data_IF_019120411564
#
_entry.id   IF_019120411564
#
_cell.length_a   1.000
_cell.length_b   1.000
_cell.length_c   1.000
_cell.angle_alpha   90.00
_cell.angle_beta   90.00
_cell.angle_gamma   90.00
#
_symmetry.space_group_name_H-M   'P 1'
#
loop_
_entity.id
_entity.type
_entity.pdbx_description
1 polymer ?
#
# COMPACT_ATOMS: atom_id res chain seq x y z
N UNK A 1 -0.47 -33.65 18.55
CA UNK A 1 0.78 -32.90 19.06
C UNK A 1 1.36 -33.86 17.63
N UNK A 2 1.44 -33.13 16.40
CA UNK A 2 2.17 -33.53 14.97
C UNK A 2 3.52 -33.64 15.39
N UNK A 3 4.73 -33.86 15.82
CA UNK A 3 6.19 -33.84 15.83
C UNK A 3 7.14 -34.36 15.06
N UNK A 4 6.87 -33.76 13.59
CA UNK A 4 7.10 -33.61 12.44
C UNK A 4 8.58 -33.28 12.16
N UNK A 5 9.95 -33.90 12.21
CA UNK A 5 11.19 -32.91 11.99
C UNK A 5 11.07 -31.90 10.80
N UNK A 6 10.58 -30.79 10.61
CA UNK A 6 11.30 -29.89 8.99
C UNK A 6 12.03 -30.52 8.84
N UNK A 7 11.71 -31.31 7.75
CA UNK A 7 13.10 -31.79 6.65
C UNK A 7 12.85 -30.62 5.74
N UNK A 8 13.82 -29.93 5.49
CA UNK A 8 14.31 -28.80 4.62
C UNK A 8 15.22 -27.53 4.82
N UNK A 9 16.27 -27.21 3.60
CA UNK A 9 17.10 -25.87 4.09
C UNK A 9 16.40 -24.56 3.67
N UNK A 10 16.19 -23.67 4.52
CA UNK A 10 15.59 -22.11 4.55
C UNK A 10 17.12 -21.24 4.08
N UNK A 11 16.84 -20.87 2.54
CA UNK A 11 17.84 -20.00 2.36
C UNK A 11 16.93 -18.60 2.85
N UNK A 12 17.52 -17.52 3.53
CA UNK A 12 17.03 -15.82 3.45
C UNK A 12 17.73 -15.64 2.41
N UNK A 13 17.48 -15.00 1.46
CA UNK A 13 17.85 -13.83 0.55
C UNK A 13 17.44 -12.67 1.19
N UNK A 14 18.37 -11.74 1.31
CA UNK A 14 18.82 -9.91 1.81
C UNK A 14 18.12 -9.48 0.40
N UNK A 15 17.18 -8.80 0.71
CA UNK A 15 16.79 -7.62 -0.40
C UNK A 15 18.33 -7.15 -1.34
N UNK A 16 18.38 -7.16 -2.03
CA UNK A 16 19.74 -6.40 -2.52
C UNK A 16 19.47 -5.04 -2.12
N UNK A 17 21.10 -4.88 -1.84
CA UNK A 17 21.26 -3.46 -1.05
C UNK A 17 20.62 -2.19 -2.45
N UNK A 18 20.00 -0.86 -1.85
CA UNK A 18 19.50 0.06 -2.91
C UNK A 18 21.23 0.15 -4.14
N UNK A 19 20.69 0.31 -5.38
CA UNK A 19 21.98 0.03 -6.07
C UNK A 19 22.00 2.01 -6.12
N UNK A 20 23.13 2.55 -5.90
CA UNK A 20 24.15 3.53 -5.82
C UNK A 20 23.24 4.65 -7.13
N UNK A 21 22.53 3.72 -8.35
CA UNK A 21 22.48 4.20 -9.40
C UNK A 21 21.01 4.83 -9.08
N UNK A 22 20.77 6.27 -9.17
CA UNK A 22 19.84 6.70 -8.98
C UNK A 22 18.34 6.15 -10.09
N UNK A 23 17.41 5.98 -9.47
CA UNK A 23 16.34 5.37 -10.11
C UNK A 23 15.61 6.48 -11.49
N UNK A 24 15.70 6.31 -13.04
CA UNK A 24 14.76 6.62 -13.63
C UNK A 24 13.53 7.13 -13.24
N UNK A 25 12.93 8.02 -13.09
CA UNK A 25 11.82 8.70 -12.83
C UNK A 25 10.98 9.05 -14.24
N UNK A 26 10.38 8.56 -14.52
CA UNK A 26 9.39 8.65 -15.77
C UNK A 26 8.62 9.90 -15.74
N UNK A 27 8.33 10.81 -16.86
CA UNK A 27 7.39 12.09 -16.85
C UNK A 27 6.44 12.11 -16.34
N UNK A 28 6.07 12.77 -15.42
CA UNK A 28 4.69 12.57 -14.75
C UNK A 28 4.36 11.88 -13.59
N UNK A 29 5.51 11.15 -13.34
CA UNK A 29 5.72 10.45 -12.04
C UNK A 29 5.85 10.93 -10.76
N UNK A 30 6.00 11.34 -9.84
CA UNK A 30 6.23 11.76 -9.10
C UNK A 30 7.46 11.31 -8.21
N UNK A 31 8.43 12.37 -7.98
CA UNK A 31 9.72 11.67 -7.85
C UNK A 31 9.58 11.80 -6.14
N UNK A 32 9.06 12.25 -5.19
CA UNK A 32 8.20 12.13 -4.16
C UNK A 32 7.04 12.35 -3.50
N UNK A 33 6.60 11.53 -2.79
CA UNK A 33 5.38 11.51 -1.68
C UNK A 33 5.49 11.79 -0.58
N UNK A 34 4.84 12.81 -0.13
CA UNK A 34 4.71 13.05 1.71
C UNK A 34 3.50 13.23 1.82
N UNK A 35 3.37 12.38 3.18
CA UNK A 35 1.74 12.29 4.10
C UNK A 35 1.82 11.45 5.41
N UNK A 36 0.75 11.91 6.20
CA UNK A 36 1.02 11.76 7.60
C UNK A 36 0.36 10.47 7.62
N UNK A 37 1.32 9.35 8.42
CA UNK A 37 1.75 8.25 8.66
C UNK A 37 -0.12 7.63 9.43
N UNK A 38 -0.51 6.68 8.68
CA UNK A 38 -1.70 5.98 9.62
C UNK A 38 -1.60 4.60 9.52
N UNK A 39 -1.13 4.10 10.60
CA UNK A 39 -0.63 3.00 10.86
C UNK A 39 -1.52 1.89 11.40
N UNK A 40 -1.30 0.73 10.68
CA UNK A 40 -2.27 -0.47 11.13
C UNK A 40 -1.71 -1.24 11.71
N UNK A 41 -1.09 -1.62 12.90
CA UNK A 41 -1.05 -2.85 13.69
C UNK A 41 -1.47 -3.91 13.17
N UNK A 42 -1.70 -4.64 11.69
CA UNK A 42 -1.89 -5.83 11.78
C UNK A 42 -1.89 -6.61 10.51
N UNK A 43 -1.11 -7.29 11.16
CA UNK A 43 -0.62 -8.45 9.23
C UNK A 43 -2.05 -9.41 9.16
N UNK A 44 -1.77 -9.84 7.91
CA UNK A 44 -2.95 -10.28 7.11
C UNK A 44 -4.20 -9.62 7.18
N UNK A 45 -4.45 -8.28 7.02
CA UNK A 45 -5.83 -7.42 6.93
C UNK A 45 -5.64 -8.02 5.97
N UNK A 46 -6.44 -8.34 5.05
CA UNK A 46 -7.65 -8.90 3.96
C UNK A 46 -8.35 -7.90 3.26
N UNK A 47 -8.66 -8.50 2.13
CA UNK A 47 -9.21 -7.72 0.89
C UNK A 47 -11.37 -6.95 1.71
N UNK A 48 -11.16 -7.99 2.10
CA UNK A 48 -12.93 -8.05 3.20
C UNK A 48 -12.79 -6.64 4.16
N UNK A 49 -11.73 -7.02 5.00
CA UNK A 49 -11.41 -5.68 5.94
C UNK A 49 -10.84 -4.21 5.31
N UNK A 50 -10.80 -4.24 4.08
CA UNK A 50 -10.44 -2.89 3.64
C UNK A 50 -11.80 -2.49 2.46
N UNK A 51 -12.52 -3.31 2.23
CA UNK A 51 -13.65 -3.27 1.35
C UNK A 51 -14.47 -3.97 1.89
N UNK A 52 -15.61 -4.38 2.25
CA UNK A 52 -16.49 -5.05 2.64
C UNK A 52 -17.07 -5.71 1.51
N UNK A 53 -17.77 -7.26 1.61
CA UNK A 53 -17.95 -8.31 0.71
C UNK A 53 -19.25 -7.81 0.56
N UNK A 54 -20.35 -6.65 1.32
CA UNK A 54 -21.77 -6.39 1.35
C UNK A 54 -21.41 -5.31 0.49
N UNK A 55 -20.60 -4.60 -0.18
CA UNK A 55 -20.93 -3.57 -1.00
C UNK A 55 -20.08 -3.99 -1.82
N UNK A 56 -19.24 -5.29 -2.20
CA UNK A 56 -18.36 -5.73 -3.37
C UNK A 56 -19.33 -5.37 -4.80
N UNK A 57 -20.37 -6.28 -4.27
CA UNK A 57 -21.04 -6.64 -5.35
C UNK A 57 -22.39 -5.29 -5.88
N UNK A 58 -21.94 -4.15 -5.42
CA UNK A 58 -23.01 -3.32 -5.69
C UNK A 58 -22.86 -2.55 -6.72
N UNK A 59 -23.28 -2.89 -8.01
CA UNK A 59 -22.38 -1.98 -9.37
C UNK A 59 -23.23 -0.66 -9.45
N UNK A 60 -24.11 -0.45 -8.46
CA UNK A 60 -24.23 1.39 -8.21
C UNK A 60 -23.49 2.33 -7.43
N UNK A 61 -22.51 1.32 -6.65
CA UNK A 61 -21.36 2.56 -6.04
C UNK A 61 -20.34 3.29 -7.12
N UNK A 62 -20.20 4.61 -7.43
CA UNK A 62 -19.17 5.63 -7.93
C UNK A 62 -18.00 5.34 -7.28
N UNK A 63 -16.89 5.51 -7.81
CA UNK A 63 -15.67 5.40 -7.80
C UNK A 63 -16.12 6.86 -6.27
N UNK A 64 -16.07 8.09 -6.18
CA UNK A 64 -16.81 8.60 -4.88
C UNK A 64 -17.07 8.09 -3.68
N UNK A 65 -18.12 7.29 -4.29
CA UNK A 65 -18.67 7.00 -2.75
C UNK A 65 -18.01 5.67 -2.04
N UNK A 66 -17.00 4.79 -3.12
CA UNK A 66 -16.29 3.70 -2.48
C UNK A 66 -15.36 4.60 -1.19
N UNK A 67 -14.74 5.52 -1.03
CA UNK A 67 -14.27 5.81 0.06
C UNK A 67 -15.15 6.10 0.96
N UNK A 68 -16.45 6.07 1.05
CA UNK A 68 -17.07 5.93 2.39
C UNK A 68 -17.47 4.67 3.19
N UNK A 69 -16.91 3.37 1.80
CA UNK A 69 -16.86 2.14 2.86
C UNK A 69 -15.26 1.76 3.13
N UNK A 70 -14.47 1.88 2.63
CA UNK A 70 -12.56 1.96 3.41
C UNK A 70 -12.93 1.79 4.75
N UNK A 71 -12.22 0.99 5.09
CA UNK A 71 -11.96 0.20 5.80
C UNK A 71 -12.80 -0.14 6.98
N UNK A 72 -14.06 -0.11 6.77
CA UNK A 72 -15.38 0.30 7.96
C UNK A 72 -15.22 -1.79 8.39
N UNK A 73 -14.97 -2.63 7.58
CA UNK A 73 -14.77 -3.58 8.18
C UNK A 73 -13.54 -3.95 9.23
N UNK A 74 -12.70 -3.29 9.16
CA UNK A 74 -10.94 -3.31 10.04
C UNK A 74 -11.67 -2.24 11.01
N UNK A 75 -11.81 -1.22 10.86
CA UNK A 75 -11.70 -0.09 11.94
C UNK A 75 -13.01 1.00 11.65
N UNK A 76 -14.03 1.13 12.06
CA UNK A 76 -15.04 2.42 11.55
C UNK A 76 -14.85 3.55 11.84
N UNK A 77 -13.67 3.93 13.19
CA UNK A 77 -13.32 5.11 13.80
C UNK A 77 -12.48 5.50 12.09
N UNK A 78 -11.88 4.54 11.62
CA UNK A 78 -10.96 5.13 10.12
C UNK A 78 -11.37 6.19 9.53
N UNK A 79 -12.93 6.30 9.15
CA UNK A 79 -13.12 7.07 8.44
C UNK A 79 -13.17 8.57 9.41
N UNK A 80 -13.01 9.00 10.24
CA UNK A 80 -13.05 10.06 11.21
C UNK A 80 -11.50 10.58 11.26
N UNK A 81 -10.66 9.35 11.61
CA UNK A 81 -9.11 9.46 11.95
C UNK A 81 -8.32 9.85 10.23
N UNK A 82 -8.39 9.13 8.90
CA UNK A 82 -8.17 9.45 7.74
C UNK A 82 -8.43 10.40 7.54
N UNK A 83 -7.28 11.08 6.55
CA UNK A 83 -7.29 12.58 6.10
C UNK A 83 -6.89 12.54 4.89
N UNK A 84 -7.57 13.74 4.03
CA UNK A 84 -6.93 13.62 2.55
C UNK A 84 -5.39 13.74 2.44
N UNK A 85 -4.66 12.87 1.68
CA UNK A 85 -3.38 13.06 2.00
C UNK A 85 -2.50 12.31 2.69
N UNK A 86 -2.85 11.07 3.71
CA UNK A 86 -2.38 10.34 4.27
C UNK A 86 -2.04 9.07 3.57
N UNK A 87 -1.17 8.41 4.96
CA UNK A 87 -0.52 7.25 3.83
C UNK A 87 -0.52 6.80 4.98
N UNK A 88 -0.78 5.12 5.00
CA UNK A 88 -1.15 3.79 5.19
C UNK A 88 0.00 2.87 5.39
N UNK A 89 0.71 2.89 6.53
CA UNK A 89 1.66 1.83 6.90
C UNK A 89 1.19 0.53 7.27
N UNK A 90 1.12 -1.04 6.94
CA UNK A 90 0.19 -1.99 7.13
C UNK A 90 1.53 -2.92 7.45
N UNK A 91 0.90 -4.03 8.31
CA UNK A 91 1.66 -5.15 8.68
C UNK A 91 2.33 -5.56 7.49
N UNK A 92 1.99 -7.34 7.68
CA UNK A 92 2.71 -8.54 6.80
C UNK A 92 1.08 -8.68 6.05
N UNK A 93 1.96 -8.98 4.97
CA UNK A 93 0.58 -9.73 4.44
C UNK A 93 -0.49 -8.94 4.10
N UNK A 94 -0.37 -7.43 4.00
CA UNK A 94 -1.51 -6.48 3.31
C UNK A 94 -2.00 -6.72 2.51
N UNK A 95 -3.66 -6.98 2.05
CA UNK A 95 -4.40 -7.06 1.13
C UNK A 95 -4.82 -8.42 0.78
N UNK A 96 -4.01 -9.28 1.84
CA UNK A 96 -4.57 -10.64 1.13
C UNK A 96 -6.14 -11.15 1.13
N UNK A 97 -6.12 -12.24 0.42
CA UNK A 97 -7.19 -12.90 0.22
C UNK A 97 -7.97 -12.78 -1.17
N UNK A 98 -9.26 -12.34 -1.29
CA UNK A 98 -9.73 -12.44 -2.77
C UNK A 98 -9.43 -10.96 -3.39
N UNK A 99 -9.68 -11.34 -5.00
CA UNK A 99 -9.01 -10.40 -5.85
C UNK A 99 -9.99 -9.16 -6.24
N UNK A 100 -10.21 -8.56 -5.28
CA UNK A 100 -11.79 -7.25 -5.14
C UNK A 100 -10.52 -6.04 -5.40
N UNK A 101 -10.45 -5.37 -6.62
CA UNK A 101 -10.20 -4.44 -7.18
C UNK A 101 -10.70 -3.43 -6.51
N UNK A 102 -11.71 -2.91 -5.60
CA UNK A 102 -12.73 -1.98 -4.78
C UNK A 102 -12.01 -1.64 -3.25
N UNK A 103 -10.90 -2.93 -3.00
CA UNK A 103 -10.03 -2.40 -2.10
C UNK A 103 -9.00 -1.21 -1.89
N UNK A 104 -8.49 -1.20 -3.38
CA UNK A 104 -7.23 -0.25 -3.56
C UNK A 104 -8.35 0.68 -4.14
N UNK A 105 -9.19 1.18 -4.53
CA UNK A 105 -10.00 2.03 -5.37
C UNK A 105 -10.90 2.76 -4.36
N UNK A 106 -11.36 2.07 -3.28
CA UNK A 106 -11.96 2.92 -2.01
C UNK A 106 -10.88 3.32 -1.13
N UNK A 107 -9.64 3.18 -0.82
CA UNK A 107 -8.47 3.55 -0.32
C UNK A 107 -8.10 5.26 -1.13
N UNK A 108 -8.10 5.15 -2.84
CA UNK A 108 -7.86 5.89 -3.15
C UNK A 108 -8.82 7.39 -3.69
N UNK A 109 -10.22 6.95 -3.12
CA UNK A 109 -11.40 7.51 -3.14
C UNK A 109 -10.96 8.37 -1.94
N UNK A 110 -10.79 7.76 -0.60
CA UNK A 110 -10.78 8.19 0.55
C UNK A 110 -9.60 9.04 0.64
N UNK A 111 -9.13 9.52 -0.19
CA UNK A 111 -7.64 10.57 -0.60
C UNK A 111 -6.57 9.61 0.14
N UNK A 112 -6.12 8.64 0.22
CA UNK A 112 -5.00 8.13 0.71
C UNK A 112 -4.05 7.89 -0.41
N UNK A 113 -2.66 8.23 0.29
CA UNK A 113 -2.14 8.47 -1.40
C UNK A 113 -1.52 7.76 -1.68
N UNK A 114 -0.83 6.23 -1.15
CA UNK A 114 -0.09 5.08 -1.23
C UNK A 114 -0.31 3.91 0.06
N UNK A 115 0.20 2.91 -0.32
CA UNK A 115 0.08 2.09 0.61
C UNK A 115 1.68 1.79 0.94
N UNK A 116 2.46 1.49 2.48
CA UNK A 116 3.78 0.88 1.98
C UNK A 116 3.21 -0.45 3.23
N UNK A 117 3.45 -1.13 3.28
CA UNK A 117 3.30 -2.71 4.30
C UNK A 117 4.74 -3.17 4.33
N UNK A 118 4.60 -4.16 5.52
CA UNK A 118 5.71 -5.20 5.60
C UNK A 118 5.80 -5.77 4.46
N UNK A 119 5.10 -6.69 3.82
CA UNK A 119 4.66 -7.29 2.85
C UNK A 119 3.17 -7.13 2.45
N UNK A 120 2.77 -6.73 0.88
CA UNK A 120 2.03 -7.21 0.56
C UNK A 120 1.43 -8.61 -0.31
N UNK A 121 -0.04 -8.86 -0.77
CA UNK A 121 -0.50 -9.79 -1.32
C UNK A 121 0.02 -9.74 -2.77
N UNK A 122 0.33 -10.43 -3.52
CA UNK A 122 0.49 -10.22 -4.62
C UNK A 122 -0.25 -9.77 -5.69
N UNK A 123 -2.26 -10.24 -5.80
CA UNK A 123 -3.27 -9.92 -5.96
C UNK A 123 -3.27 -8.54 -5.63
N UNK A 124 -3.29 -8.00 -4.75
CA UNK A 124 -3.91 -6.91 -4.31
C UNK A 124 -2.58 -5.79 -5.11
N UNK A 125 -1.41 -6.04 -4.90
CA UNK A 125 -0.23 -5.64 -5.52
C UNK A 125 -0.68 -5.28 -7.17
N UNK A 126 -0.69 -6.25 -7.89
CA UNK A 126 -1.53 -5.87 -9.05
C UNK A 126 -2.59 -4.75 -9.46
N UNK A 127 -3.61 -5.43 -8.32
CA UNK A 127 -4.81 -4.65 -8.72
C UNK A 127 -4.95 -3.28 -8.60
N UNK A 128 -4.37 -2.43 -7.14
CA UNK A 128 -3.78 -1.80 -7.37
C UNK A 128 -2.54 -0.62 -8.00
N UNK A 129 -2.02 -1.55 -8.49
CA UNK A 129 -1.75 -0.88 -9.76
C UNK A 129 -2.01 -0.90 -10.88
N UNK A 130 -2.91 -1.58 -11.91
CA UNK A 130 -3.91 -1.75 -12.70
C UNK A 130 -5.32 -0.72 -12.35
N UNK A 131 -5.17 -0.12 -11.27
CA UNK A 131 -6.11 0.96 -11.18
C UNK A 131 -5.47 2.41 -10.01
N UNK A 132 -4.06 2.33 -10.65
CA UNK A 132 -3.26 3.67 -10.44
C UNK A 132 -3.49 3.77 -9.60
N UNK A 133 -3.02 3.01 -8.18
CA UNK A 133 -2.70 3.11 -6.77
C UNK A 133 -1.49 2.33 -6.59
N UNK A 134 -0.39 3.37 -5.70
CA UNK A 134 0.70 2.91 -5.22
C UNK A 134 0.75 2.04 -4.13
N UNK A 135 1.22 0.52 -4.06
CA UNK A 135 1.75 -0.14 -3.15
C UNK A 135 3.23 -0.73 -3.29
N UNK A 136 3.75 -0.27 -2.22
CA UNK A 136 5.23 -0.27 -1.74
C UNK A 136 5.42 -1.54 -0.35
N UNK A 137 6.41 -2.11 -0.71
CA UNK A 137 6.99 -2.91 0.68
C UNK A 137 8.01 -2.64 1.70
N UNK A 138 7.84 -2.09 2.74
CA UNK A 138 9.49 -1.68 3.68
C UNK A 138 8.63 -1.73 5.09
N UNK A 139 9.67 -2.78 5.12
CA UNK A 139 9.40 -3.94 6.48
C UNK A 139 10.08 -3.50 7.69
N UNK A 140 11.02 -2.57 7.26
CA UNK A 140 12.26 -1.87 8.15
C UNK A 140 11.05 -0.16 8.89
N UNK A 141 10.28 0.38 8.27
CA UNK A 141 9.49 1.16 8.33
C UNK A 141 8.37 0.91 9.35
N UNK A 142 7.96 -0.53 9.11
CA UNK A 142 6.75 -1.24 9.67
C UNK A 142 7.20 -1.73 11.13
N UNK A 143 8.44 -2.30 10.98
CA UNK A 143 8.76 -2.44 12.65
C UNK A 143 9.48 -1.42 13.16
N UNK A 144 10.02 0.40 12.63
CA UNK A 144 10.04 1.40 13.54
C UNK A 144 8.43 1.97 14.27
N UNK A 145 7.32 1.85 13.19
CA UNK A 145 6.04 2.67 13.53
C UNK A 145 5.69 1.28 14.37
N UNK A 146 6.10 -0.07 14.89
CA UNK A 146 5.60 -0.83 15.79
C UNK A 146 6.33 -0.46 17.08
N UNK A 147 7.60 -0.49 16.94
CA UNK A 147 8.31 0.01 17.66
C UNK A 147 7.51 1.35 18.61
N UNK A 148 7.58 2.38 18.11
CA UNK A 148 7.29 3.80 17.94
C UNK A 148 5.65 3.88 19.05
N UNK A 149 4.62 3.01 18.19
CA UNK A 149 3.34 2.97 19.45
C UNK A 149 2.82 1.74 19.74
N UNK A 150 3.99 0.87 20.31
CA UNK A 150 4.00 -0.17 21.10
C UNK A 150 2.77 -0.42 22.46
N UNK A 151 2.26 1.00 22.94
CA UNK A 151 1.27 0.87 24.06
C UNK A 151 0.15 0.90 23.63
N UNK A 152 0.41 1.97 22.30
CA UNK A 152 -1.20 2.08 21.23
C UNK A 152 -1.89 0.55 20.50
N UNK A 153 -0.58 -0.04 20.60
CA UNK A 153 -0.63 -1.68 19.78
C UNK A 153 -1.36 -2.65 21.08
N UNK A 154 -0.45 -2.48 22.15
CA UNK A 154 -1.28 -3.19 23.07
C UNK A 154 -2.42 -2.74 23.79
N UNK A 155 -3.09 -1.55 23.41
CA UNK A 155 -4.43 -1.08 23.93
C UNK A 155 -5.24 -1.93 23.03
N UNK A 156 -5.11 -2.23 21.84
CA UNK A 156 -5.88 -2.63 21.14
C UNK A 156 -6.00 -1.65 20.26
N UNK A 157 -5.58 -0.51 19.97
CA UNK A 157 -6.00 0.64 18.59
C UNK A 157 -5.69 -0.22 17.13
N UNK A 158 -6.56 0.52 16.46
CA UNK A 158 -6.13 -0.37 14.73
C UNK A 158 -5.75 0.70 14.08
N UNK A 159 -6.61 1.93 13.82
CA UNK A 159 -5.66 2.72 13.52
C UNK A 159 -4.77 3.91 14.31
N UNK A 160 -4.06 4.44 14.09
CA UNK A 160 -3.06 4.68 14.64
C UNK A 160 -2.49 6.45 13.59
N UNK A 161 -3.12 7.35 13.86
CA UNK A 161 -2.02 8.62 13.56
C UNK A 161 -0.60 8.76 13.94
N UNK A 162 0.44 8.54 12.91
CA UNK A 162 2.10 8.72 13.20
C UNK A 162 2.48 9.96 12.26
N UNK A 163 3.62 10.03 12.38
CA UNK A 163 4.39 11.42 12.10
C UNK A 163 4.11 11.21 10.51
N UNK A 164 4.74 12.38 10.10
CA UNK A 164 5.13 12.76 8.78
C UNK A 164 5.81 12.03 8.10
N UNK A 165 5.80 10.75 6.89
CA UNK A 165 6.53 10.32 6.30
C UNK A 165 6.48 10.71 4.52
N UNK A 166 8.14 10.74 4.00
CA UNK A 166 8.58 11.23 2.93
C UNK A 166 8.79 9.69 2.46
N UNK A 167 8.36 9.68 1.24
CA UNK A 167 8.89 8.56 -0.20
C UNK A 167 9.32 9.25 -0.75
N UNK A 168 10.41 8.76 -0.87
CA UNK A 168 11.73 9.31 -2.85
C UNK A 168 12.04 8.20 -3.35
N UNK A 169 11.30 8.20 -4.71
CA UNK A 169 11.23 7.45 -5.34
C UNK A 169 12.26 7.19 -5.86
N UNK A 170 13.39 8.49 -6.73
CA UNK A 170 14.82 8.44 -7.27
C UNK A 170 15.34 7.87 -5.79
N UNK A 171 15.58 7.90 -5.49
CA UNK A 171 16.46 7.54 -3.73
C UNK A 171 15.92 6.47 -3.85
N UNK A 172 14.88 5.51 -3.93
CA UNK A 172 14.25 4.89 -3.40
C UNK A 172 14.26 4.65 -2.11
N UNK A 173 13.89 5.29 -1.06
CA UNK A 173 14.21 5.55 0.24
C UNK A 173 12.62 5.86 0.62
N UNK A 174 12.60 5.65 2.22
CA UNK A 174 11.13 6.34 3.00
C UNK A 174 12.23 6.73 4.24
N UNK A 175 11.65 8.06 4.45
CA UNK A 175 12.20 8.79 5.52
C UNK A 175 11.20 9.14 6.57
N UNK A 176 11.23 8.57 7.95
CA UNK A 176 10.44 8.78 8.94
C UNK A 176 11.39 8.82 9.88
N UNK A 177 10.85 10.08 10.81
CA UNK A 177 11.50 10.75 12.22
C UNK A 177 13.39 10.91 12.02
N UNK A 178 13.32 11.28 11.29
CA UNK A 178 15.06 11.00 10.55
C UNK A 178 15.41 10.00 10.37
N UNK A 179 15.22 8.86 10.56
CA UNK A 179 15.36 7.37 9.81
C UNK A 179 15.01 6.95 8.31
N UNK A 180 16.04 6.78 7.74
CA UNK A 180 15.84 6.46 6.23
C UNK A 180 16.10 4.86 5.92
N UNK A 181 14.69 4.35 5.54
CA UNK A 181 14.44 2.21 5.41
C UNK A 181 14.53 2.86 3.37
N UNK A 182 15.81 1.52 3.07
CA UNK A 182 15.65 1.20 1.90
C UNK A 182 14.15 0.80 1.58
N UNK A 183 13.61 0.86 -0.01
CA UNK A 183 12.62 0.44 -0.82
C UNK A 183 13.07 -0.41 -2.26
N UNK A 184 12.44 -1.11 -2.56
CA UNK A 184 12.65 -1.96 -3.75
C UNK A 184 12.40 -1.06 -4.88
N UNK A 185 12.71 -0.72 -6.00
CA UNK A 185 12.82 0.32 -6.97
C UNK A 185 11.28 -0.16 -7.40
N UNK A 186 10.47 0.85 -7.69
CA UNK A 186 9.52 0.88 -8.91
C UNK A 186 9.72 1.03 -10.54
N UNK A 187 9.06 -0.40 -11.03
CA UNK A 187 9.79 -0.73 -12.42
C UNK A 187 8.57 0.85 -13.52
N UNK A 188 9.57 0.63 -14.47
CA UNK A 188 8.90 1.49 -15.43
C UNK A 188 7.50 1.11 -15.87
N UNK A 189 7.17 -0.29 -16.30
CA UNK A 189 6.00 -0.22 -16.17
C UNK A 189 4.73 0.21 -14.80
N UNK A 190 5.62 -0.38 -13.67
CA UNK A 190 4.63 0.22 -12.54
C UNK A 190 4.66 2.21 -12.77
N UNK A 191 5.39 2.62 -12.57
CA UNK A 191 5.58 4.08 -13.46
C UNK A 191 4.88 4.44 -14.30
N UNK A 192 4.23 3.58 -15.46
CA UNK A 192 3.86 3.84 -16.72
C UNK A 192 2.25 4.08 -16.37
N UNK A 193 1.49 2.89 -15.60
CA UNK A 193 0.40 2.40 -14.41
C UNK A 193 0.29 3.96 -13.77
N UNK A 194 1.12 4.57 -12.99
CA UNK A 194 0.52 5.28 -12.32
C UNK A 194 0.31 6.61 -12.55
N UNK A 195 0.91 6.99 -13.79
CA UNK A 195 1.10 8.17 -14.84
C UNK A 195 -0.24 7.90 -15.72
N UNK A 196 -0.82 7.08 -15.96
CA UNK A 196 -1.39 6.59 -16.76
C UNK A 196 -3.17 6.53 -16.22
N UNK A 197 -2.81 6.82 -14.89
CA UNK A 197 -4.00 6.32 -14.12
C UNK A 197 -4.68 5.42 -14.05
N UNK A 198 -3.78 4.31 -14.43
CA UNK A 198 -4.93 2.71 -14.39
C UNK A 198 -4.37 1.95 -15.95
N UNK A 199 -4.36 0.73 -16.15
CA UNK A 199 -4.51 0.10 -17.17
C UNK A 199 -5.43 0.37 -17.63
N UNK A 200 -6.79 0.62 -17.80
CA UNK A 200 -7.83 1.05 -18.45
C UNK A 200 -7.38 2.46 -19.43
N UNK A 201 -7.08 3.69 -18.81
CA UNK A 201 -6.67 4.60 -19.65
C UNK A 201 -5.08 4.51 -20.49
N UNK A 202 -4.19 3.67 -19.79
CA UNK A 202 -3.10 3.27 -20.56
C UNK A 202 -3.71 2.39 -22.14
N UNK A 203 -4.29 1.86 -21.75
CA UNK A 203 -4.71 0.61 -22.86
C UNK A 203 -5.49 2.14 -23.82
N UNK A 204 -6.59 2.63 -23.92
CA UNK A 204 -7.32 3.28 -24.23
C UNK A 204 -6.48 4.55 -25.33
N UNK A 205 -5.12 4.85 -24.73
CA UNK A 205 -4.64 5.93 -25.07
C UNK A 205 -3.23 5.22 -26.26
N UNK A 206 -2.91 4.40 -25.82
CA UNK A 206 -2.10 3.26 -26.99
C UNK A 206 -2.75 2.80 -28.05
N UNK A 207 -4.08 2.75 -28.15
CA UNK A 207 -4.96 2.14 -29.05
C UNK A 207 -5.39 3.79 -29.92
N UNK A 208 -5.80 4.44 -29.21
CA UNK A 208 -6.20 5.83 -30.19
C UNK A 208 -4.43 6.60 -30.86
N UNK A 209 -3.63 6.09 -30.42
CA UNK A 209 -2.51 7.15 -31.12
C UNK A 209 -1.55 5.57 -31.96
N UNK A 210 -2.49 4.31 -32.26
CA UNK A 210 -2.23 3.68 -33.04
C UNK A 210 -3.24 3.84 -34.48
N UNK A 211 -4.04 4.89 -34.41
CA UNK A 211 -5.04 4.55 -36.09
C UNK A 211 -4.49 6.11 -36.38
#
# INVERSE_FOLDING_TARGET
MLTGEVRGTVEVHDLPPPSDDEQTILEGFPETITGRALYLPMDNLNTDGIYGKDVTYRDDITFEQQGQYAMLNYDPAFQQIAAEGDIIVGGRNFGTGSSREQAATALASRGIRLVIAATAGQTYKRNAFNNGFIVIECPGLTDQLAGMFAEQVRAGVRTIPGPEITVDFRASTVVCEGQTHPLGALSETAQELIVAGGIEPLVRAKISSSV
#
